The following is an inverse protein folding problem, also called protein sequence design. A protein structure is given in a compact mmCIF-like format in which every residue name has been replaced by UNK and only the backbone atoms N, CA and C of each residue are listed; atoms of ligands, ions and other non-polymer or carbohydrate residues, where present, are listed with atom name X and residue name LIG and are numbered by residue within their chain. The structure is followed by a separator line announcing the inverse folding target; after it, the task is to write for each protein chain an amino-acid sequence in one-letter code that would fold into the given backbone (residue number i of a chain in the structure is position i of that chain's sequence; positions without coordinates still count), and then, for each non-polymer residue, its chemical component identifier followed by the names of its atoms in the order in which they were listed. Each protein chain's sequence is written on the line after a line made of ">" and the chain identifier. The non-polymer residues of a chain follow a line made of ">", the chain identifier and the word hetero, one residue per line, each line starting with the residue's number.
data_IF_196687587379
#
_entry.id   IF_196687587379
#
_cell.length_a   1.000
_cell.length_b   1.000
_cell.length_c   1.000
_cell.angle_alpha   90.00
_cell.angle_beta   90.00
_cell.angle_gamma   90.00
#
_symmetry.space_group_name_H-M   'P 1'
#
loop_
_entity.id
_entity.type
_entity.pdbx_description
1 polymer ?
#
# COMPACT_ATOMS: atom_id res chain seq x y z
N UNK A 1 7.96 37.04 -46.72
CA UNK A 1 7.73 35.96 -46.55
C UNK A 1 8.89 35.07 -45.35
N UNK A 2 9.51 34.99 -45.56
CA UNK A 2 10.89 34.20 -45.07
C UNK A 2 10.25 34.78 -43.46
N UNK A 3 10.33 35.78 -42.89
CA UNK A 3 10.58 36.03 -41.41
C UNK A 3 9.07 35.86 -41.00
N UNK A 4 7.99 35.79 -41.63
CA UNK A 4 6.56 35.57 -40.91
C UNK A 4 6.45 33.98 -40.80
N UNK A 5 7.51 32.92 -41.76
CA UNK A 5 7.24 31.30 -41.74
C UNK A 5 8.51 31.79 -40.32
N UNK A 6 9.55 32.15 -40.30
CA UNK A 6 10.51 32.24 -39.29
C UNK A 6 9.88 32.13 -37.96
N UNK A 7 8.85 33.18 -37.81
CA UNK A 7 8.11 33.61 -36.28
C UNK A 7 6.98 32.59 -36.43
N UNK A 8 6.56 32.22 -37.16
CA UNK A 8 5.65 30.73 -37.07
C UNK A 8 6.26 29.69 -36.35
N UNK A 9 7.46 29.13 -37.37
CA UNK A 9 8.53 27.66 -36.18
C UNK A 9 8.79 28.05 -35.41
N UNK A 10 9.53 29.53 -34.89
CA UNK A 10 9.79 29.55 -33.33
C UNK A 10 8.36 29.71 -32.24
N UNK A 11 7.25 29.77 -32.95
CA UNK A 11 6.22 29.73 -31.76
C UNK A 11 5.64 28.34 -31.77
N UNK A 12 6.30 27.24 -32.58
CA UNK A 12 5.80 25.87 -32.68
C UNK A 12 6.53 25.05 -31.61
N UNK A 13 7.99 25.64 -31.74
CA UNK A 13 9.03 25.18 -30.62
C UNK A 13 8.39 25.36 -28.75
N UNK A 14 7.89 26.03 -28.62
CA UNK A 14 7.95 26.40 -27.05
C UNK A 14 6.49 25.69 -26.30
N UNK A 15 5.88 25.08 -27.34
CA UNK A 15 4.88 24.44 -26.85
C UNK A 15 4.89 23.09 -26.08
N UNK A 16 5.65 22.58 -26.30
CA UNK A 16 5.79 21.14 -25.81
C UNK A 16 6.94 20.97 -24.09
N UNK A 17 6.74 22.02 -23.66
CA UNK A 17 7.49 22.21 -21.78
C UNK A 17 6.65 21.58 -20.70
N UNK A 18 5.39 21.91 -21.14
CA UNK A 18 4.48 21.27 -20.12
C UNK A 18 3.88 19.70 -20.28
N UNK A 19 4.26 18.75 -20.99
CA UNK A 19 4.10 17.46 -20.87
C UNK A 19 5.25 16.49 -20.20
N UNK A 20 6.13 17.00 -19.01
CA UNK A 20 6.84 16.61 -18.46
C UNK A 20 6.33 15.48 -17.26
N UNK A 21 6.46 14.03 -17.82
CA UNK A 21 5.85 12.83 -16.90
C UNK A 21 6.56 13.58 -15.39
N UNK A 22 5.27 13.66 -14.13
CA UNK A 22 5.81 14.08 -13.01
C UNK A 22 5.91 12.05 -12.63
N UNK A 23 7.35 11.82 -12.29
CA UNK A 23 7.90 10.68 -11.91
C UNK A 23 7.19 10.80 -10.30
N UNK A 24 6.11 10.01 -9.67
CA UNK A 24 5.87 9.98 -8.48
C UNK A 24 7.27 9.16 -7.73
N UNK A 25 7.96 9.84 -6.52
CA UNK A 25 9.01 9.08 -6.48
C UNK A 25 8.39 8.57 -5.44
N UNK A 26 9.23 7.25 -5.00
CA UNK A 26 8.72 5.95 -3.85
C UNK A 26 9.03 6.80 -2.57
N UNK A 27 8.06 6.85 -2.06
CA UNK A 27 8.56 7.63 -0.62
C UNK A 27 8.23 6.36 0.31
N UNK A 28 9.03 6.62 1.35
CA UNK A 28 9.12 5.28 2.73
C UNK A 28 9.39 6.67 3.75
N UNK A 29 8.41 6.97 4.59
CA UNK A 29 8.40 7.38 5.84
C UNK A 29 8.46 6.98 7.09
N UNK A 30 8.85 5.43 7.38
CA UNK A 30 8.38 4.54 7.86
C UNK A 30 9.44 4.76 9.43
N UNK A 31 10.98 5.32 8.99
CA UNK A 31 11.79 5.90 9.36
C UNK A 31 11.51 6.93 10.61
N UNK A 32 10.41 8.07 9.98
CA UNK A 32 10.23 8.77 11.11
C UNK A 32 9.15 8.29 12.26
N UNK A 33 9.04 7.33 12.71
CA UNK A 33 7.81 6.77 13.84
C UNK A 33 9.13 5.21 14.09
N UNK A 34 9.86 5.15 14.77
CA UNK A 34 10.54 4.08 15.60
C UNK A 34 10.28 2.84 16.19
N UNK A 35 8.47 2.92 16.76
CA UNK A 35 8.23 1.89 16.88
C UNK A 35 7.28 1.28 16.13
N UNK A 36 6.87 2.09 14.73
CA UNK A 36 6.42 1.59 13.65
C UNK A 36 7.40 0.94 12.81
N UNK A 37 8.35 1.55 12.82
CA UNK A 37 9.43 0.66 12.23
C UNK A 37 9.87 -0.60 12.38
N UNK A 38 10.36 -0.52 13.89
CA UNK A 38 10.51 -1.97 14.72
C UNK A 38 9.06 -3.02 14.25
N UNK A 39 8.12 -2.48 14.40
CA UNK A 39 7.03 -3.46 14.14
C UNK A 39 7.08 -3.54 12.88
N UNK A 40 6.99 -2.99 12.09
CA UNK A 40 7.22 -3.03 9.97
C UNK A 40 7.98 -4.23 10.00
N UNK A 41 9.10 -3.95 10.70
CA UNK A 41 10.35 -5.25 10.14
C UNK A 41 9.81 -6.24 10.85
N UNK A 42 9.62 -6.56 11.96
CA UNK A 42 9.56 -7.52 12.65
C UNK A 42 8.32 -8.64 12.11
N UNK A 43 7.07 -7.46 11.11
CA UNK A 43 6.26 -7.61 10.69
C UNK A 43 6.36 -8.77 9.15
N UNK A 44 7.66 -8.01 8.54
CA UNK A 44 8.15 -8.76 7.00
C UNK A 44 8.95 -9.67 7.49
N UNK A 45 9.66 -9.79 8.81
CA UNK A 45 9.96 -11.01 9.33
C UNK A 45 9.32 -12.33 9.11
N UNK A 46 8.66 -11.94 9.91
CA UNK A 46 7.12 -13.30 10.37
C UNK A 46 6.76 -13.44 8.89
N UNK A 47 6.55 -12.26 7.82
CA UNK A 47 5.54 -12.95 6.47
C UNK A 47 6.52 -13.66 5.64
N UNK A 48 8.22 -13.42 6.09
CA UNK A 48 9.58 -14.27 5.01
C UNK A 48 9.41 -15.60 5.63
N UNK A 49 9.14 -15.63 7.49
CA UNK A 49 9.33 -17.02 7.59
C UNK A 49 7.96 -18.03 7.54
N UNK A 50 7.13 -17.35 7.35
CA UNK A 50 5.91 -17.63 7.15
C UNK A 50 5.04 -18.77 8.64
N UNK A 51 5.19 -17.48 9.51
CA UNK A 51 4.75 -17.81 10.77
C UNK A 51 3.64 -17.31 11.10
N UNK A 52 2.67 -18.14 11.13
CA UNK A 52 1.63 -18.25 11.13
C UNK A 52 1.01 -18.00 12.32
N UNK A 53 1.66 -18.67 13.47
CA UNK A 53 0.81 -18.07 14.78
C UNK A 53 1.21 -16.30 14.60
N UNK A 54 2.21 -16.26 14.44
CA UNK A 54 2.90 -14.43 14.80
C UNK A 54 1.63 -13.84 14.08
N UNK A 55 1.37 -14.02 12.54
CA UNK A 55 0.38 -13.11 12.17
C UNK A 55 -0.71 -13.67 13.12
N UNK A 56 -1.15 -14.61 13.10
CA UNK A 56 -2.23 -14.77 13.69
C UNK A 56 -2.67 -13.70 14.99
N UNK A 57 -1.61 -14.15 15.94
CA UNK A 57 -1.62 -13.10 17.37
C UNK A 57 -1.93 -11.63 17.13
N UNK A 58 -1.43 -11.07 15.73
CA UNK A 58 -1.45 -9.61 15.68
C UNK A 58 -3.13 -9.21 15.06
N UNK A 59 -3.44 -10.02 14.21
CA UNK A 59 -4.40 -9.95 13.86
C UNK A 59 -5.58 -9.75 14.96
N UNK A 60 -6.50 -8.94 14.40
CA UNK A 60 -7.87 -8.44 14.88
C UNK A 60 -9.27 -9.34 14.94
N UNK A 61 -9.68 -10.37 16.21
CA UNK A 61 -10.42 -11.60 16.46
C UNK A 61 -11.59 -10.61 15.10
N UNK A 62 -11.88 -9.09 14.79
CA UNK A 62 -13.19 -8.53 14.47
C UNK A 62 -12.96 -8.41 12.94
N UNK A 63 -11.46 -8.76 11.72
CA UNK A 63 -10.92 -8.14 10.77
C UNK A 63 -11.44 -8.05 9.75
N UNK A 64 -11.80 -7.18 9.34
CA UNK A 64 -13.03 -6.69 7.69
C UNK A 64 -12.29 -7.12 6.56
N UNK A 65 -12.94 -8.46 6.15
CA UNK A 65 -11.99 -8.87 4.79
C UNK A 65 -12.69 -8.18 3.51
N UNK A 66 -13.15 -7.60 3.56
CA UNK A 66 -14.22 -7.00 2.38
C UNK A 66 -15.44 -6.20 2.36
N UNK A 67 -16.27 -5.94 1.42
CA UNK A 67 -17.48 -5.05 1.61
C UNK A 67 -18.93 -5.89 1.76
N UNK A 68 -18.48 -7.39 2.08
CA UNK A 68 -19.50 -8.63 1.64
C UNK A 68 -20.02 -8.83 3.23
N UNK A 69 -19.43 -8.62 4.09
CA UNK A 69 -20.06 -9.47 5.30
C UNK A 69 -19.16 -10.39 5.90
N UNK A 70 -18.45 -11.11 4.74
CA UNK A 70 -17.38 -12.10 5.51
C UNK A 70 -16.34 -11.65 6.49
N UNK A 71 -16.34 -11.10 7.33
CA UNK A 71 -15.14 -10.62 8.80
C UNK A 71 -14.95 -11.66 9.50
N UNK A 72 -14.34 -11.49 10.04
CA UNK A 72 -13.51 -12.13 11.33
C UNK A 72 -12.11 -13.28 10.82
N UNK A 73 -11.62 -13.22 12.20
CA UNK A 73 -10.53 -14.26 11.42
C UNK A 73 -10.44 -15.83 10.89
N UNK A 74 -11.52 -16.39 11.28
CA UNK A 74 -12.07 -17.59 10.71
C UNK A 74 -11.73 -17.69 9.25
N UNK A 75 -12.80 -16.46 9.02
CA UNK A 75 -12.85 -16.14 7.64
C UNK A 75 -11.14 -15.85 7.13
N UNK A 76 -10.71 -14.82 7.25
CA UNK A 76 -9.48 -14.54 7.18
C UNK A 76 -8.30 -15.92 6.63
N UNK A 77 -8.21 -16.97 7.72
CA UNK A 77 -7.66 -18.29 7.80
C UNK A 77 -8.19 -18.77 6.59
N UNK A 78 -9.56 -18.85 6.44
CA UNK A 78 -9.92 -19.77 4.78
C UNK A 78 -9.67 -19.09 3.44
N UNK A 79 -9.88 -17.87 3.54
CA UNK A 79 -9.68 -16.65 2.04
C UNK A 79 -8.02 -16.72 2.10
N UNK A 80 -7.69 -16.52 2.98
CA UNK A 80 -5.89 -16.52 2.52
C UNK A 80 -5.17 -18.03 3.03
N UNK A 81 -6.18 -18.93 2.88
CA UNK A 81 -5.52 -20.24 3.37
C UNK A 81 -4.04 -19.91 3.84
N UNK A 82 -4.07 -19.43 4.97
CA UNK A 82 -2.94 -19.00 5.57
C UNK A 82 -2.10 -20.04 6.23
N UNK A 83 -2.30 -21.41 6.55
CA UNK A 83 -1.70 -22.39 7.16
C UNK A 83 -1.16 -23.27 5.66
N UNK A 84 -1.73 -22.84 4.82
CA UNK A 84 -0.52 -23.29 3.51
C UNK A 84 0.14 -22.64 3.33
N UNK A 85 1.42 -22.82 3.34
CA UNK A 85 2.69 -22.91 2.86
C UNK A 85 3.27 -22.11 1.98
N UNK A 86 2.17 -22.28 0.62
CA UNK A 86 2.77 -21.46 -1.04
C UNK A 86 1.46 -20.89 -0.54
N UNK A 87 0.15 -20.46 0.13
CA UNK A 87 -0.53 -19.48 -0.14
C UNK A 87 0.17 -17.97 -1.13
N UNK A 88 -0.88 -17.30 -1.33
CA UNK A 88 -0.48 -15.95 -1.99
C UNK A 88 -0.30 -14.99 -1.07
N UNK A 89 -0.78 -15.47 -0.23
CA UNK A 89 -1.00 -14.33 1.70
C UNK A 89 0.59 -13.46 1.82
N UNK A 90 1.46 -14.52 1.58
CA UNK A 90 2.63 -14.59 1.49
C UNK A 90 3.77 -13.56 0.51
N UNK A 91 3.50 -13.95 -0.52
CA UNK A 91 3.92 -13.07 -1.51
C UNK A 91 2.87 -11.68 -1.53
N UNK A 92 1.76 -11.63 -1.13
CA UNK A 92 1.31 -10.17 -1.05
C UNK A 92 1.31 -9.41 -0.72
N UNK A 93 1.26 -9.78 1.25
CA UNK A 93 1.87 -9.38 1.75
C UNK A 93 3.09 -8.83 2.08
N UNK A 94 4.24 -9.49 2.18
CA UNK A 94 5.74 -9.15 1.12
C UNK A 94 5.24 -7.80 0.61
N UNK A 95 4.56 -7.87 -0.46
CA UNK A 95 4.84 -6.47 -1.75
C UNK A 95 4.25 -5.47 -0.97
N UNK A 96 2.99 -5.68 0.04
CA UNK A 96 2.88 -4.41 0.48
C UNK A 96 3.56 -3.92 1.48
N UNK A 97 4.40 -4.77 2.38
CA UNK A 97 5.27 -4.25 3.49
C UNK A 97 6.32 -3.68 2.91
N UNK A 98 6.80 -4.50 1.48
CA UNK A 98 8.33 -3.56 1.20
C UNK A 98 7.88 -2.26 0.53
N UNK A 99 6.72 -1.98 -0.01
CA UNK A 99 6.83 -0.82 -1.01
C UNK A 99 6.80 0.77 -0.50
N UNK A 100 6.92 0.64 1.00
CA UNK A 100 6.94 1.76 1.73
C UNK A 100 5.47 2.87 1.22
N UNK A 101 5.39 3.80 2.04
CA UNK A 101 4.34 4.86 2.28
C UNK A 101 4.96 5.98 3.15
N UNK A 102 3.54 7.11 3.34
CA UNK A 102 3.68 8.10 3.76
C UNK A 102 2.62 8.43 5.13
N UNK A 103 3.09 8.96 6.45
CA UNK A 103 1.90 9.19 7.06
C UNK A 103 0.91 10.09 6.74
N UNK A 104 -0.57 9.86 7.30
CA UNK A 104 -1.59 10.21 6.84
C UNK A 104 -1.32 12.01 7.89
N UNK A 105 -1.14 13.19 7.07
CA UNK A 105 -0.87 14.52 7.83
C UNK A 105 -2.06 14.58 8.43
N UNK A 106 -3.40 14.34 8.47
CA UNK A 106 -4.60 14.27 9.45
C UNK A 106 -4.57 13.41 10.31
N UNK A 107 -4.20 12.46 10.21
CA UNK A 107 -4.24 11.11 11.30
C UNK A 107 -2.71 10.32 11.01
N UNK A 108 -1.40 11.29 11.78
CA UNK A 108 -0.12 10.55 11.88
C UNK A 108 0.00 8.77 12.30
N UNK A 109 -1.39 8.56 12.53
CA UNK A 109 -1.08 7.33 13.24
C UNK A 109 -0.98 6.46 11.65
N UNK A 110 -1.97 7.15 10.88
CA UNK A 110 -2.79 6.16 9.85
C UNK A 110 -1.26 6.63 8.48
N UNK A 111 -0.64 5.59 8.00
CA UNK A 111 0.50 5.09 7.54
C UNK A 111 -0.43 4.09 5.63
N UNK A 112 0.02 5.26 5.15
CA UNK A 112 -0.76 5.26 3.60
C UNK A 112 0.36 5.20 2.50
N UNK A 113 -0.24 4.17 1.49
CA UNK A 113 0.40 4.17 0.08
C UNK A 113 -0.11 4.57 -0.62
N UNK A 114 0.92 6.02 -1.60
CA UNK A 114 0.64 6.80 -2.59
C UNK A 114 0.71 6.51 -3.78
N UNK A 115 0.25 5.28 -4.54
CA UNK A 115 0.53 4.61 -5.73
C UNK A 115 -0.44 3.44 -5.71
N UNK A 116 -1.09 3.38 -6.60
CA UNK A 116 -2.56 2.29 -7.07
C UNK A 116 -2.45 1.83 -8.74
N UNK A 117 -1.17 1.25 -8.61
CA UNK A 117 -0.96 0.67 -10.42
C UNK A 117 -0.86 -0.98 -10.59
N UNK A 118 -0.74 -1.56 -9.40
CA UNK A 118 -1.01 -2.81 -9.51
C UNK A 118 -1.20 -3.49 -8.64
N UNK A 119 -2.04 -3.71 -7.86
CA UNK A 119 -3.19 -4.20 -6.14
C UNK A 119 -3.81 -4.60 -7.17
N UNK A 120 -3.73 -6.02 -6.83
CA UNK A 120 -4.41 -7.37 -7.25
C UNK A 120 -5.94 -7.15 -6.08
N UNK A 121 -7.57 -6.94 -6.84
CA UNK A 121 -8.59 -7.10 -5.34
C UNK A 121 -8.52 -7.83 -4.40
N UNK A 122 -7.64 -8.97 -4.29
CA UNK A 122 -7.44 -9.89 -3.14
C UNK A 122 -6.61 -9.02 -1.96
N UNK A 123 -5.92 -8.12 -2.63
CA UNK A 123 -4.38 -7.38 -1.54
C UNK A 123 -5.53 -6.69 -0.65
N UNK A 124 -6.49 -6.09 -0.79
CA UNK A 124 -7.62 -5.10 -0.21
C UNK A 124 -8.13 -6.07 0.05
N UNK A 125 -8.15 -7.23 0.94
CA UNK A 125 -8.93 -7.83 1.55
C UNK A 125 -7.63 -8.04 2.93
N UNK A 126 -6.08 -7.72 2.59
CA UNK A 126 -5.34 -8.00 3.36
C UNK A 126 -4.58 -6.93 4.41
N UNK A 127 -5.89 -5.89 4.53
CA UNK A 127 -5.48 -4.53 4.88
C UNK A 127 -6.09 -5.07 6.27
N UNK A 128 -6.92 -5.43 6.99
CA UNK A 128 -7.60 -5.08 8.41
C UNK A 128 -6.73 -6.01 9.48
N UNK A 129 -5.34 -6.46 9.42
CA UNK A 129 -4.78 -6.54 10.10
C UNK A 129 -4.72 -5.26 11.29
N UNK A 130 -5.49 -5.44 12.10
CA UNK A 130 -5.80 -3.91 13.44
C UNK A 130 -5.59 -2.79 12.41
N UNK A 131 -6.54 -2.20 12.41
CA UNK A 131 -7.39 -1.12 12.26
C UNK A 131 -6.46 -0.53 11.18
N UNK A 132 -7.43 -0.96 9.98
CA UNK A 132 -7.32 -0.75 8.56
C UNK A 132 -8.97 -0.01 8.58
N UNK A 133 -8.86 1.76 8.39
CA UNK A 133 -10.08 2.27 7.70
C UNK A 133 -9.95 2.85 6.06
N UNK A 134 -10.77 1.56 5.41
CA UNK A 134 -11.38 1.99 3.70
C UNK A 134 -12.15 2.42 4.04
N UNK A 135 -11.99 3.89 3.81
CA UNK A 135 -12.58 4.93 3.25
C UNK A 135 -12.26 5.46 2.10
N UNK A 136 -12.78 5.12 1.04
CA UNK A 136 -12.47 5.73 -0.37
C UNK A 136 -11.22 5.78 -1.30
N UNK A 137 -10.71 4.60 -1.79
CA UNK A 137 -9.31 4.52 -2.81
C UNK A 137 -7.92 4.67 -2.24
N UNK A 138 -7.95 4.49 -0.47
CA UNK A 138 -6.40 4.71 0.33
C UNK A 138 -6.62 3.57 0.93
N UNK A 139 -4.86 3.21 1.07
CA UNK A 139 -4.75 2.20 1.54
C UNK A 139 -4.23 2.31 2.89
N UNK A 140 -4.79 2.51 4.29
CA UNK A 140 -4.66 3.07 5.57
C UNK A 140 -3.79 2.17 6.77
N UNK A 141 -2.72 1.46 7.06
CA UNK A 141 -2.30 0.87 8.10
C UNK A 141 -2.69 1.71 9.34
N UNK A 142 -3.45 1.95 10.21
CA UNK A 142 -3.19 2.23 11.85
C UNK A 142 -2.36 1.61 12.57
N UNK A 143 -1.24 3.01 13.32
CA UNK A 143 -0.70 2.64 14.41
C UNK A 143 -1.76 2.46 15.21
N UNK A 144 -1.64 2.23 16.66
CA UNK A 144 -1.73 2.29 18.08
C UNK A 144 -0.46 3.26 18.19
#
# INVERSE_FOLDING_TARGET
>A
MKIVLSLFLLNFCFINILAQERFAKPVDEAEKNPSFLAFRTKLIEAVKKRDVKYILSITDKNIKLGFGGEDGIENFKKQWKIYNRNSEFWKEMLIVLTHGGTFDKENKNSFMRRIFLRISPKILTLLSIRRFSATTSICVLNLI
#
